data_IF_334239393439
#
_entry.id   IF_334239393439
#
_cell.length_a   1.000
_cell.length_b   1.000
_cell.length_c   1.000
_cell.angle_alpha   90.00
_cell.angle_beta   90.00
_cell.angle_gamma   90.00
#
_symmetry.space_group_name_H-M   'P 1'
#
loop_
_entity.id
_entity.type
_entity.pdbx_description
1 polymer ?
#
# COMPACT_ATOMS: atom_id res chain seq x y z
N UNK A 1 -2.18 -11.99 -28.32
CA UNK A 1 -2.73 -12.78 -27.68
C UNK A 1 -2.20 -13.34 -26.31
N UNK A 2 -0.44 -13.56 -26.49
CA UNK A 2 0.21 -13.87 -25.57
C UNK A 2 0.44 -12.57 -25.26
N UNK A 3 0.99 -11.42 -25.67
CA UNK A 3 1.32 -9.88 -24.89
C UNK A 3 0.06 -9.33 -24.10
N UNK A 4 -1.20 -9.97 -24.55
CA UNK A 4 -2.27 -9.28 -23.52
C UNK A 4 -2.58 -10.44 -22.85
N UNK A 5 -2.00 -12.11 -22.37
CA UNK A 5 -2.50 -12.45 -21.42
C UNK A 5 -1.02 -11.87 -20.53
N UNK A 6 0.18 -11.54 -20.76
CA UNK A 6 0.88 -11.17 -20.05
C UNK A 6 0.68 -10.26 -19.43
N UNK A 7 0.03 -8.73 -19.91
CA UNK A 7 -0.14 -7.72 -19.57
C UNK A 7 -1.72 -7.98 -18.46
N UNK A 8 -2.96 -8.91 -18.71
CA UNK A 8 -3.64 -8.88 -18.18
C UNK A 8 -3.66 -9.64 -16.87
N UNK A 9 -2.45 -10.75 -17.22
CA UNK A 9 -2.16 -12.09 -16.12
C UNK A 9 -1.34 -11.58 -15.15
N UNK A 10 -0.23 -10.85 -15.93
CA UNK A 10 1.08 -10.87 -14.86
C UNK A 10 1.36 -9.38 -14.44
N UNK A 11 1.35 -8.43 -15.66
CA UNK A 11 2.06 -6.85 -15.38
C UNK A 11 0.91 -6.24 -14.50
N UNK A 12 -0.41 -5.92 -15.00
CA UNK A 12 -1.43 -5.14 -14.61
C UNK A 12 -1.84 -5.89 -12.89
N UNK A 13 -2.38 -7.19 -12.71
CA UNK A 13 -2.44 -7.26 -11.31
C UNK A 13 -1.24 -6.57 -10.31
N UNK A 14 0.19 -7.06 -10.97
CA UNK A 14 1.43 -5.98 -9.98
C UNK A 14 0.98 -4.87 -9.69
N UNK A 15 0.72 -4.01 -10.74
CA UNK A 15 0.65 -2.40 -10.68
C UNK A 15 -0.21 -2.27 -9.83
N UNK A 16 -1.46 -3.04 -9.80
CA UNK A 16 -3.05 -2.60 -9.07
C UNK A 16 -2.70 -2.80 -7.39
N UNK A 17 -1.59 -4.04 -7.33
CA UNK A 17 -1.29 -4.93 -6.21
C UNK A 17 -0.56 -3.57 -5.88
N UNK A 18 0.97 -2.91 -6.42
CA UNK A 18 1.66 -1.87 -5.65
C UNK A 18 0.76 -0.61 -5.24
N UNK A 19 0.06 -0.26 -6.35
CA UNK A 19 -0.90 1.12 -6.48
C UNK A 19 -1.86 1.01 -4.96
N UNK A 20 -2.25 -0.30 -4.26
CA UNK A 20 -3.42 -0.60 -3.37
C UNK A 20 -2.52 -0.78 -2.21
N UNK A 21 -1.15 -1.27 -2.21
CA UNK A 21 0.08 -0.76 -1.30
C UNK A 21 0.12 0.58 -0.64
N UNK A 22 0.00 0.74 -1.95
CA UNK A 22 0.67 2.47 -1.10
C UNK A 22 -0.48 3.48 -0.62
N UNK A 23 -1.58 3.22 -1.30
CA UNK A 23 -2.64 3.80 -0.68
C UNK A 23 -3.19 3.45 0.69
N UNK A 24 -2.66 1.54 0.95
CA UNK A 24 -2.98 1.26 2.30
C UNK A 24 -1.90 2.23 3.16
N UNK A 25 -1.02 2.26 3.00
CA UNK A 25 0.58 2.57 3.94
C UNK A 25 0.07 4.01 3.84
N UNK A 26 -0.21 5.29 3.12
CA UNK A 26 -0.74 6.37 2.61
C UNK A 26 -1.77 6.60 4.09
N UNK A 27 -2.76 5.64 3.62
CA UNK A 27 -3.90 6.14 4.62
C UNK A 27 -3.85 5.70 6.11
N UNK A 28 -2.73 4.88 6.10
CA UNK A 28 -1.95 4.55 7.83
C UNK A 28 -1.24 6.12 8.13
N UNK A 29 -0.87 6.95 7.22
CA UNK A 29 -0.20 8.05 8.11
C UNK A 29 -0.89 8.76 7.92
N UNK A 30 -2.20 8.95 7.16
CA UNK A 30 -3.03 10.31 7.32
C UNK A 30 -3.81 10.19 8.34
N UNK A 31 -4.30 8.86 8.51
CA UNK A 31 -5.11 8.54 9.85
C UNK A 31 -4.41 9.39 11.19
N UNK A 32 -2.98 9.04 11.03
CA UNK A 32 -2.20 9.07 12.12
C UNK A 32 -1.85 11.06 12.29
N UNK A 33 -1.92 11.43 10.90
CA UNK A 33 -1.72 12.77 10.90
C UNK A 33 -3.04 13.88 10.92
N UNK A 34 -4.29 13.50 10.70
CA UNK A 34 -5.04 13.82 11.23
C UNK A 34 -5.61 13.43 12.70
N UNK A 35 -4.89 12.47 13.38
CA UNK A 35 -4.98 12.90 15.37
C UNK A 35 -4.07 13.19 15.86
N UNK A 36 -3.14 14.50 14.85
CA UNK A 36 -1.96 14.99 15.85
C UNK A 36 -0.26 14.31 15.51
N UNK A 37 -0.20 13.06 14.83
CA UNK A 37 0.73 12.65 14.47
C UNK A 37 1.78 12.66 13.19
N UNK A 38 2.65 13.47 13.13
CA UNK A 38 3.42 14.09 11.81
C UNK A 38 4.42 13.19 10.70
N UNK A 39 4.73 12.51 11.92
CA UNK A 39 5.85 11.48 11.91
C UNK A 39 5.76 11.20 10.39
N UNK A 40 4.94 10.49 9.79
CA UNK A 40 5.22 9.46 8.37
C UNK A 40 5.20 11.42 7.53
N UNK A 41 3.97 12.40 8.03
CA UNK A 41 4.13 13.73 6.76
C UNK A 41 5.69 14.20 6.80
N UNK A 42 6.24 14.03 8.06
CA UNK A 42 8.01 14.55 8.24
C UNK A 42 9.04 13.51 7.21
N UNK A 43 8.64 12.35 7.74
CA UNK A 43 9.33 11.49 6.62
C UNK A 43 8.87 11.32 5.04
N UNK A 44 8.31 12.24 4.46
CA UNK A 44 7.74 12.36 2.96
C UNK A 44 6.77 11.18 2.56
N UNK A 45 6.87 10.21 3.76
CA UNK A 45 5.76 9.42 3.35
C UNK A 45 4.15 9.63 3.01
N UNK A 46 3.48 10.69 3.17
CA UNK A 46 2.52 10.93 2.04
C UNK A 46 1.85 11.18 1.04
N UNK A 47 2.53 10.68 0.04
CA UNK A 47 2.22 10.73 -1.17
C UNK A 47 2.09 9.38 -2.10
N UNK A 48 1.19 9.33 -3.13
CA UNK A 48 1.42 8.57 -3.88
C UNK A 48 2.42 8.03 -4.96
N UNK A 49 3.81 8.53 -4.36
CA UNK A 49 4.86 8.31 -5.30
C UNK A 49 5.14 7.23 -4.90
N UNK A 50 5.67 6.23 -5.60
CA UNK A 50 6.26 4.54 -4.95
C UNK A 50 7.48 5.01 -4.56
N UNK A 51 8.40 5.82 -4.79
CA UNK A 51 9.86 5.88 -4.38
C UNK A 51 9.92 5.86 -2.80
N UNK A 52 9.28 6.49 -1.99
CA UNK A 52 9.25 6.49 -0.88
C UNK A 52 8.79 5.45 0.35
N UNK A 53 8.20 4.67 -0.66
CA UNK A 53 7.32 3.50 0.06
C UNK A 53 8.51 1.76 -0.19
N UNK A 54 9.49 2.32 -1.49
CA UNK A 54 10.70 1.19 -1.25
C UNK A 54 11.17 0.89 -0.29
N UNK A 55 10.78 -0.30 0.57
CA UNK A 55 11.97 -1.17 1.32
C UNK A 55 12.72 -2.27 0.17
N UNK A 56 14.27 -1.81 0.70
CA UNK A 56 15.19 -2.19 -0.20
C UNK A 56 15.32 -3.70 -0.15
N UNK A 57 14.58 -4.41 1.23
CA UNK A 57 14.80 -5.92 1.59
C UNK A 57 13.67 -6.49 0.82
N UNK A 58 12.30 -5.81 1.14
CA UNK A 58 11.02 -6.47 0.85
C UNK A 58 10.33 -6.56 -0.50
N UNK A 59 11.10 -4.93 -1.10
CA UNK A 59 10.44 -4.60 -2.67
C UNK A 59 11.67 -4.86 -3.54
N UNK A 60 12.74 -5.03 -3.16
CA UNK A 60 14.03 -5.54 -4.52
C UNK A 60 13.99 -7.16 -3.99
N UNK A 61 15.14 -7.32 -3.03
CA UNK A 61 15.94 -8.20 -2.41
C UNK A 61 15.03 -9.65 -2.34
N UNK A 62 14.09 -9.92 -1.90
CA UNK A 62 12.94 -10.78 -1.42
C UNK A 62 12.31 -11.19 -2.91
N UNK A 63 12.18 -10.44 -3.43
CA UNK A 63 11.48 -10.41 -5.01
C UNK A 63 12.17 -11.34 -6.22
N UNK A 64 13.56 -10.79 -6.09
CA UNK A 64 14.75 -11.41 -7.02
C UNK A 64 15.22 -12.80 -6.58
N UNK A 65 14.99 -12.57 -4.75
CA UNK A 65 15.63 -14.22 -4.68
C UNK A 65 14.34 -15.34 -5.16
N UNK A 66 13.11 -14.69 -4.86
CA UNK A 66 11.91 -15.57 -5.08
C UNK A 66 11.97 -16.00 -6.34
N UNK A 67 12.06 -14.73 -7.53
CA UNK A 67 12.21 -15.27 -8.89
C UNK A 67 13.22 -16.31 -9.47
N UNK A 68 14.90 -16.11 -8.78
CA UNK A 68 15.96 -16.73 -9.06
C UNK A 68 15.45 -18.28 -8.52
N UNK A 69 14.64 -18.70 -7.36
CA UNK A 69 14.74 -20.06 -6.94
C UNK A 69 13.48 -20.49 -7.46
N UNK A 70 12.71 -19.36 -8.32
CA UNK A 70 11.42 -20.51 -8.48
C UNK A 70 10.46 -20.71 -7.42
N UNK A 71 10.33 -19.75 -6.23
CA UNK A 71 9.64 -20.07 -5.49
C UNK A 71 8.55 -18.81 -5.47
N UNK A 72 7.49 -18.92 -4.84
CA UNK A 72 6.46 -17.80 -5.09
C UNK A 72 6.79 -16.79 -4.88
N UNK A 73 6.60 -15.63 -5.98
CA UNK A 73 7.21 -14.12 -5.65
C UNK A 73 5.65 -13.35 -4.77
N UNK A 74 6.91 -13.09 -3.86
CA UNK A 74 6.10 -12.00 -3.01
C UNK A 74 7.33 -10.84 -2.58
N UNK A 75 6.42 -10.04 -1.90
CA UNK A 75 7.47 -8.92 -0.88
C UNK A 75 6.73 -7.85 -0.51
N UNK A 76 7.01 -7.07 -0.10
CA UNK A 76 6.83 -6.00 0.87
C UNK A 76 7.30 -4.59 0.77
N UNK A 77 6.14 -3.57 0.68
CA UNK A 77 6.50 -2.26 0.57
C UNK A 77 6.98 -1.98 2.35
N UNK A 78 7.70 -0.45 2.21
CA UNK A 78 8.69 -0.28 3.61
C UNK A 78 6.90 0.71 4.23
N UNK A 79 7.22 -0.03 5.70
CA UNK A 79 5.79 0.32 6.55
C UNK A 79 6.14 2.07 6.82
N UNK A 80 4.73 2.82 7.06
CA UNK A 80 4.61 4.19 7.31
C UNK A 80 4.96 4.41 8.54
N UNK A 81 6.32 4.80 9.19
CA UNK A 81 6.07 5.01 10.91
C UNK A 81 4.85 6.00 11.19
N UNK A 82 4.50 5.89 12.05
CA UNK A 82 3.87 6.91 12.98
C UNK A 82 4.27 6.53 14.64
N UNK A 83 3.70 7.42 15.23
CA UNK A 83 4.20 7.54 16.90
C UNK A 83 2.51 7.42 17.40
N UNK A 84 2.90 6.18 18.22
CA UNK A 84 1.66 6.22 19.22
C UNK A 84 1.08 7.29 20.14
N UNK A 85 2.38 7.56 21.23
CA UNK A 85 1.54 8.65 21.50
C UNK A 85 1.63 10.28 21.39
N UNK A 86 1.60 9.89 19.79
CA UNK A 86 1.12 11.57 19.28
C UNK A 86 -0.10 11.26 18.58
N UNK A 87 -0.91 9.93 18.49
CA UNK A 87 -1.92 9.66 18.26
C UNK A 87 -3.16 9.99 19.65
N UNK A 88 -4.33 10.82 19.12
CA UNK A 88 -4.97 11.20 19.99
C UNK A 88 -6.48 10.26 19.95
N UNK A 89 -7.02 10.43 21.12
CA UNK A 89 -8.30 9.71 21.44
C UNK A 89 -8.35 8.66 21.93
N UNK A 90 -9.10 7.76 22.24
CA UNK A 90 -9.57 6.75 23.43
C UNK A 90 -9.39 5.69 22.14
N UNK A 91 -9.90 5.45 20.72
CA UNK A 91 -9.88 4.54 19.44
C UNK A 91 -8.62 4.86 18.41
N UNK A 92 -7.65 6.02 18.66
CA UNK A 92 -6.74 6.74 17.69
C UNK A 92 -6.11 5.59 16.95
N UNK A 93 -5.65 5.03 17.99
CA UNK A 93 -4.59 3.80 17.58
C UNK A 93 -5.13 2.60 16.46
N UNK A 94 -6.45 2.14 16.81
CA UNK A 94 -7.11 1.67 15.89
C UNK A 94 -7.92 1.70 15.01
N UNK A 95 -8.03 3.70 14.64
CA UNK A 95 -8.54 3.91 13.73
C UNK A 95 -7.16 3.97 12.17
N UNK A 96 -6.22 4.68 13.23
CA UNK A 96 -4.94 4.27 12.20
C UNK A 96 -4.58 3.02 11.53
N UNK A 97 -4.95 1.54 12.27
CA UNK A 97 -4.43 0.55 11.99
C UNK A 97 -5.94 0.01 11.17
N UNK A 98 -6.99 0.78 11.39
CA UNK A 98 -8.35 0.29 10.12
C UNK A 98 -8.40 1.40 8.90
N UNK A 99 -7.17 2.03 9.10
CA UNK A 99 -7.73 3.28 7.70
C UNK A 99 -6.96 2.01 6.49
N UNK A 100 -5.91 1.72 6.92
CA UNK A 100 -5.46 0.59 5.19
C UNK A 100 -6.32 -0.08 5.39
N UNK A 101 -7.12 -1.12 5.51
CA UNK A 101 -7.98 -1.97 5.28
C UNK A 101 -9.01 -1.31 4.88
N UNK A 102 -10.03 -0.88 5.16
CA UNK A 102 -11.13 0.46 5.10
C UNK A 102 -10.63 1.21 3.40
N UNK A 103 -9.43 1.47 3.32
CA UNK A 103 -9.23 2.80 1.95
C UNK A 103 -8.77 1.55 0.39
N UNK A 104 -8.32 0.24 1.03
CA UNK A 104 -8.43 -0.98 0.62
C UNK A 104 -9.80 -1.56 0.02
N UNK A 105 -10.48 -1.82 0.57
CA UNK A 105 -12.04 -1.70 0.17
C UNK A 105 -13.05 -0.61 -0.27
N UNK A 106 -12.93 0.71 -0.29
CA UNK A 106 -13.50 1.72 -1.00
C UNK A 106 -12.55 1.50 -2.30
N UNK A 107 -11.69 1.03 -2.21
CA UNK A 107 -10.63 0.94 -4.03
C UNK A 107 -11.25 -0.12 -4.41
N UNK A 108 -11.20 -1.30 -3.93
CA UNK A 108 -12.14 -1.98 -4.45
C UNK A 108 -13.70 -2.18 -4.81
N UNK A 109 -14.57 -1.56 -3.86
CA UNK A 109 -15.88 -0.81 -4.10
C UNK A 109 -16.00 0.03 -5.32
N UNK A 110 -14.98 1.06 -5.78
CA UNK A 110 -15.02 1.86 -6.77
C UNK A 110 -14.89 1.08 -8.03
N UNK A 111 -13.94 0.54 -7.74
CA UNK A 111 -13.52 -0.87 -9.27
C UNK A 111 -14.89 -1.49 -9.78
N UNK A 112 -15.11 -1.83 -8.48
CA UNK A 112 -16.30 -2.47 -8.90
C UNK A 112 -17.24 -2.21 -9.24
N UNK A 113 -17.79 -1.03 -8.96
CA UNK A 113 -18.82 -0.03 -9.22
C UNK A 113 -18.55 0.00 -10.77
N UNK A 114 -17.46 0.93 -11.42
CA UNK A 114 -16.82 1.28 -12.28
C UNK A 114 -16.85 -0.27 -13.32
N UNK A 115 -16.21 -1.13 -12.93
CA UNK A 115 -16.64 -2.23 -13.61
C UNK A 115 -18.39 -2.66 -14.52
N UNK A 116 -18.88 -2.42 -13.65
CA UNK A 116 -20.25 -2.59 -13.65
C UNK A 116 -20.80 -1.67 -14.72
N UNK A 117 -20.23 -0.38 -14.82
CA UNK A 117 -21.09 0.79 -15.47
C UNK A 117 -20.60 0.69 -16.55
N UNK A 118 -19.15 0.69 -17.01
CA UNK A 118 -18.37 0.31 -17.99
C UNK A 118 -18.26 -0.29 -18.64
#
# INVERSE_FOLDING_TARGET
>A
MQESLFVSQGLFPIIVAIFSIICHEVAHGYAAYIQGDETAYRAGRLTLNPLPHIDMVGSIIVPLVAFFTGGPLFGWAKPVPYNVYNVRGRFGEAFVAAAGVLTNFAIAFCAGLAFIIF
#
